data_IF_320228475406
#
_entry.id   IF_320228475406
#
_cell.length_a   1.000
_cell.length_b   1.000
_cell.length_c   1.000
_cell.angle_alpha   90.00
_cell.angle_beta   90.00
_cell.angle_gamma   90.00
#
_symmetry.space_group_name_H-M   'P 1'
#
loop_
_entity.id
_entity.type
_entity.pdbx_description
1 polymer ?
#
# COMPACT_ATOMS: atom_id res chain seq x y z
N UNK A 1 53.70 -41.26 14.25
CA UNK A 1 54.27 -39.72 13.73
C UNK A 1 52.54 -39.45 12.74
N UNK A 2 52.01 -38.36 13.81
CA UNK A 2 50.71 -37.80 13.76
C UNK A 2 51.04 -36.52 13.36
N UNK A 3 50.49 -36.21 12.10
CA UNK A 3 50.15 -34.84 11.00
C UNK A 3 49.27 -34.87 10.08
N UNK A 4 48.14 -34.93 11.07
CA UNK A 4 47.20 -34.93 9.73
C UNK A 4 47.07 -33.12 9.85
N UNK A 5 47.37 -32.54 8.92
CA UNK A 5 47.61 -30.98 8.74
C UNK A 5 47.53 -30.60 7.23
N UNK A 6 46.78 -31.01 6.43
CA UNK A 6 46.98 -30.26 5.12
C UNK A 6 45.92 -29.29 5.39
N UNK A 7 46.49 -27.89 5.77
CA UNK A 7 45.46 -26.55 5.59
C UNK A 7 44.75 -26.88 4.87
N UNK A 8 42.98 -26.55 4.98
CA UNK A 8 41.99 -26.35 4.04
C UNK A 8 42.19 -24.76 4.01
N UNK A 9 42.91 -24.52 2.85
CA UNK A 9 42.52 -23.13 2.06
C UNK A 9 41.45 -22.56 2.07
N UNK A 10 40.55 -21.88 3.25
CA UNK A 10 39.45 -21.07 2.77
C UNK A 10 39.50 -19.71 1.65
N UNK A 11 38.99 -20.45 0.89
CA UNK A 11 38.55 -19.24 -0.29
C UNK A 11 37.44 -18.39 0.37
N UNK A 12 37.40 -17.12 0.45
CA UNK A 12 36.68 -16.38 1.00
C UNK A 12 36.46 -15.20 -0.47
N UNK A 13 34.65 -15.24 -0.87
CA UNK A 13 34.40 -14.66 -2.33
C UNK A 13 33.81 -13.20 -0.95
N UNK A 14 34.93 -12.43 -1.81
CA UNK A 14 34.42 -10.91 -1.11
C UNK A 14 34.16 -10.05 -2.14
N UNK A 15 32.57 -9.85 -2.06
CA UNK A 15 31.59 -8.43 -3.51
C UNK A 15 31.69 -7.33 -2.79
N UNK A 16 32.61 -6.97 -4.27
CA UNK A 16 33.30 -5.85 -4.19
C UNK A 16 32.24 -4.63 -5.11
N UNK A 17 30.94 -5.10 -5.55
CA UNK A 17 30.14 -4.37 -6.49
C UNK A 17 28.68 -4.82 -5.82
N UNK A 18 27.86 -3.70 -6.56
CA UNK A 18 26.59 -3.26 -6.03
C UNK A 18 25.45 -4.72 -6.30
N UNK A 19 24.52 -5.31 -5.28
CA UNK A 19 23.86 -6.29 -5.47
C UNK A 19 22.29 -5.81 -6.29
N UNK A 20 22.10 -5.99 -6.95
CA UNK A 20 20.47 -5.50 -7.45
C UNK A 20 19.80 -6.22 -8.03
N UNK A 21 18.35 -6.44 -7.89
CA UNK A 21 17.47 -7.28 -8.20
C UNK A 21 16.53 -6.67 -9.21
N UNK A 22 16.60 -7.24 -10.20
CA UNK A 22 15.96 -6.73 -11.84
C UNK A 22 14.85 -7.21 -12.14
N UNK A 23 13.68 -6.57 -12.26
CA UNK A 23 12.59 -7.34 -12.70
C UNK A 23 12.32 -7.22 -14.22
N UNK A 24 12.08 -7.80 -15.39
CA UNK A 24 11.92 -7.37 -16.22
C UNK A 24 10.56 -6.59 -16.42
N UNK A 25 10.38 -5.74 -17.67
CA UNK A 25 9.16 -5.37 -17.90
C UNK A 25 8.45 -5.16 -19.13
N UNK A 26 8.67 -5.09 -20.16
CA UNK A 26 9.16 -5.19 -21.78
C UNK A 26 9.89 -5.72 -22.71
N UNK A 27 9.77 -6.12 -23.50
CA UNK A 27 11.00 -6.29 -24.45
C UNK A 27 10.33 -5.95 -25.78
N UNK A 28 10.73 -5.37 -26.53
CA UNK A 28 11.04 -4.46 -28.02
C UNK A 28 11.29 -5.08 -29.25
N UNK A 29 10.52 -5.29 -29.93
CA UNK A 29 11.75 -5.91 -31.07
C UNK A 29 12.81 -4.69 -31.82
N UNK A 30 12.93 -3.83 -31.44
CA UNK A 30 13.90 -2.97 -32.15
C UNK A 30 14.65 -2.34 -30.61
N UNK A 31 15.99 -1.11 -31.13
CA UNK A 31 16.61 -1.07 -30.49
C UNK A 31 16.49 -0.34 -29.30
N UNK A 32 15.24 0.29 -29.29
CA UNK A 32 14.22 1.22 -28.43
C UNK A 32 12.93 1.34 -28.66
N UNK A 33 12.76 0.54 -29.42
CA UNK A 33 11.49 0.86 -29.71
C UNK A 33 10.86 -0.64 -30.86
N UNK A 34 9.52 0.08 -31.41
CA UNK A 34 9.17 -1.13 -31.95
C UNK A 34 8.01 -1.89 -31.35
N UNK A 35 7.60 -3.36 -32.02
CA UNK A 35 6.36 -3.40 -31.57
C UNK A 35 6.72 -4.34 -30.09
N UNK A 36 5.98 -4.54 -29.17
CA UNK A 36 6.06 -5.50 -27.52
C UNK A 36 6.03 -6.58 -28.44
N UNK A 37 7.09 -7.40 -28.06
CA UNK A 37 7.35 -8.91 -28.02
C UNK A 37 6.85 -9.39 -26.84
N UNK A 38 7.30 -8.79 -25.97
CA UNK A 38 6.83 -9.68 -23.90
C UNK A 38 6.49 -8.72 -23.32
N UNK A 39 5.45 -8.92 -22.56
CA UNK A 39 5.03 -7.90 -21.36
C UNK A 39 4.77 -8.91 -20.41
N UNK A 40 5.61 -8.39 -18.88
CA UNK A 40 5.33 -9.54 -17.66
C UNK A 40 3.67 -9.21 -17.33
N UNK A 41 3.06 -9.65 -17.02
CA UNK A 41 1.75 -9.91 -16.40
C UNK A 41 1.77 -9.61 -14.81
N UNK A 42 2.84 -10.33 -14.19
CA UNK A 42 3.34 -10.07 -13.11
C UNK A 42 3.88 -8.67 -12.08
N UNK A 43 3.83 -7.64 -13.26
CA UNK A 43 4.92 -6.93 -13.18
C UNK A 43 3.99 -5.78 -12.94
N UNK A 44 3.81 -5.09 -12.05
CA UNK A 44 3.29 -3.59 -11.08
C UNK A 44 3.66 -2.36 -11.24
N UNK A 45 3.67 -1.35 -11.81
CA UNK A 45 4.57 0.06 -11.58
C UNK A 45 3.98 0.29 -10.09
N UNK A 46 5.43 1.16 -9.42
CA UNK A 46 5.14 1.90 -8.19
C UNK A 46 4.04 2.48 -8.37
N UNK A 47 4.22 3.44 -9.63
CA UNK A 47 3.18 4.82 -9.98
C UNK A 47 1.33 4.19 -9.41
N UNK A 48 1.28 2.71 -10.15
CA UNK A 48 -0.21 1.76 -9.94
C UNK A 48 -0.03 1.53 -8.59
N UNK A 49 0.82 0.89 -7.63
CA UNK A 49 0.47 0.76 -6.63
C UNK A 49 0.50 2.41 -5.82
N UNK A 50 0.95 3.08 -5.82
CA UNK A 50 0.62 4.70 -5.25
C UNK A 50 -0.62 4.99 -5.45
N UNK A 51 -1.18 4.79 -6.77
CA UNK A 51 -2.80 5.60 -7.24
C UNK A 51 -3.81 4.53 -6.59
N UNK A 52 -3.72 3.14 -6.75
CA UNK A 52 -4.07 2.08 -6.22
C UNK A 52 -4.50 2.57 -4.78
N UNK A 53 -3.59 2.87 -3.54
CA UNK A 53 -3.53 3.53 -2.61
C UNK A 53 -3.75 5.51 -2.26
N UNK A 54 -3.82 5.67 -3.29
CA UNK A 54 -4.56 6.96 -2.62
C UNK A 54 -6.11 6.81 -3.30
N UNK A 55 -6.50 5.82 -4.38
CA UNK A 55 -7.93 5.76 -4.21
C UNK A 55 -8.39 5.10 -3.22
N UNK A 56 -8.12 4.03 -2.34
CA UNK A 56 -8.71 3.34 -1.54
C UNK A 56 -8.80 4.59 -0.23
N UNK A 57 -7.84 5.34 -0.01
CA UNK A 57 -7.46 6.64 0.67
C UNK A 57 -9.07 7.45 0.46
N UNK A 58 -9.18 7.64 -0.86
CA UNK A 58 -9.97 8.83 -1.39
C UNK A 58 -11.67 8.60 -0.92
N UNK A 59 -11.73 7.18 -0.88
CA UNK A 59 -13.24 7.14 -0.25
C UNK A 59 -13.52 7.28 1.10
N UNK A 60 -12.80 7.89 2.46
CA UNK A 60 -12.94 7.89 3.79
C UNK A 60 -13.87 9.30 3.72
N UNK A 61 -13.55 10.08 3.28
CA UNK A 61 -14.26 11.64 3.27
C UNK A 61 -15.58 11.44 2.87
N UNK A 62 -15.97 11.04 1.51
CA UNK A 62 -16.87 10.45 1.51
C UNK A 62 -17.89 9.68 2.66
N UNK A 63 -17.07 8.63 2.81
CA UNK A 63 -17.47 7.59 3.89
C UNK A 63 -18.52 8.73 5.08
N UNK A 64 -17.17 9.58 5.78
CA UNK A 64 -17.50 10.27 6.72
C UNK A 64 -18.74 11.28 6.76
N UNK A 65 -18.92 12.01 5.28
CA UNK A 65 -19.75 13.00 5.22
C UNK A 65 -21.11 11.97 4.84
N UNK A 66 -21.15 11.05 4.82
CA UNK A 66 -22.65 10.30 4.49
C UNK A 66 -22.44 10.13 5.65
N UNK A 67 -22.06 9.48 6.51
CA UNK A 67 -22.13 9.11 8.24
C UNK A 67 -22.63 10.11 9.09
N UNK A 68 -22.28 11.43 8.78
CA UNK A 68 -22.48 12.69 8.92
C UNK A 68 -24.01 13.02 8.89
N UNK A 69 -24.45 12.74 7.61
CA UNK A 69 -25.85 13.45 6.95
C UNK A 69 -26.16 11.77 7.91
N UNK A 70 -26.77 10.69 8.02
CA UNK A 70 -27.17 9.72 8.15
C UNK A 70 -27.80 10.06 9.75
N UNK A 71 -26.46 10.44 10.67
CA UNK A 71 -26.55 10.83 12.06
C UNK A 71 -27.52 11.96 12.14
N UNK A 72 -27.70 12.58 11.07
CA UNK A 72 -28.68 13.90 11.30
C UNK A 72 -30.11 13.41 10.94
N UNK A 73 -30.37 13.20 10.26
CA UNK A 73 -31.65 12.48 9.62
C UNK A 73 -32.29 11.71 10.83
N UNK A 74 -31.13 10.77 11.39
CA UNK A 74 -31.77 9.70 12.62
C UNK A 74 -32.30 10.74 13.90
N UNK A 75 -31.20 12.15 14.17
CA UNK A 75 -31.59 12.85 15.11
C UNK A 75 -33.12 13.41 14.83
N UNK A 76 -33.45 13.80 13.82
CA UNK A 76 -34.56 14.40 13.59
C UNK A 76 -35.56 13.55 13.21
N UNK A 77 -35.47 12.81 12.86
CA UNK A 77 -36.60 11.10 12.64
C UNK A 77 -36.99 10.61 13.98
N UNK A 78 -36.21 11.04 14.94
CA UNK A 78 -36.45 11.16 16.57
C UNK A 78 -36.31 11.99 17.31
N UNK A 79 -37.32 12.80 17.22
CA UNK A 79 -37.18 13.82 18.09
C UNK A 79 -38.20 13.24 19.65
N UNK A 80 -37.40 13.50 20.41
CA UNK A 80 -36.96 13.07 21.89
C UNK A 80 -38.43 14.10 22.89
N UNK A 81 -39.39 13.18 23.16
CA UNK A 81 -40.45 14.28 24.08
C UNK A 81 -39.62 15.56 25.34
N UNK A 82 -40.20 16.41 24.97
CA UNK A 82 -39.74 17.55 25.49
C UNK A 82 -39.65 17.10 27.25
N UNK A 83 -38.46 17.19 28.19
CA UNK A 83 -38.54 16.48 29.63
C UNK A 83 -39.26 17.29 30.36
N UNK A 84 -40.32 17.31 30.88
CA UNK A 84 -41.42 18.14 31.50
C UNK A 84 -40.55 18.91 32.74
N UNK A 85 -39.34 19.00 33.21
CA UNK A 85 -38.41 19.07 34.12
C UNK A 85 -37.42 19.85 33.57
N UNK A 86 -36.90 20.12 32.49
CA UNK A 86 -35.80 20.57 31.65
C UNK A 86 -35.46 22.20 32.33
N UNK A 87 -36.19 23.05 33.31
CA UNK A 87 -36.58 23.74 33.29
C UNK A 87 -35.94 23.86 34.83
N UNK A 88 -36.52 23.08 35.80
CA UNK A 88 -36.19 23.02 37.11
C UNK A 88 -34.83 23.63 37.85
N UNK A 89 -33.46 23.00 36.92
CA UNK A 89 -32.35 23.83 37.42
C UNK A 89 -31.46 24.67 37.20
N UNK A 90 -32.23 25.52 36.28
CA UNK A 90 -31.66 26.66 35.91
C UNK A 90 -31.72 28.03 36.79
N UNK A 91 -30.14 27.77 37.59
CA UNK A 91 -30.13 28.90 38.43
C UNK A 91 -28.51 29.26 37.86
#
# INVERSE_FOLDING_TARGET
MTTYGSEITRYLFLIVGPRFCLNPIKIFGGSFGGPTLYENPYYISSNQICTLEKKRKAGKYAKKVKAKTRRKMHELSNPLEPNEFADVWKE
#
